data_IF_754421968954
#
_entry.id   IF_754421968954
#
_cell.length_a   1.000
_cell.length_b   1.000
_cell.length_c   1.000
_cell.angle_alpha   90.00
_cell.angle_beta   90.00
_cell.angle_gamma   90.00
#
_symmetry.space_group_name_H-M   'P 1'
#
loop_
_entity.id
_entity.type
_entity.pdbx_description
1 polymer ?
#
# COMPACT_ATOMS: atom_id res chain seq x y z
N UNK A 1 2.36 4.23 3.29
CA UNK A 1 0.71 4.14 4.04
C UNK A 1 -0.26 4.00 3.52
N UNK A 2 -1.53 3.56 4.22
CA UNK A 2 -2.53 2.28 3.50
C UNK A 2 -3.31 3.54 4.11
N UNK A 3 -3.33 4.08 5.89
CA UNK A 3 -4.10 4.79 6.93
C UNK A 3 -2.91 5.58 7.27
N UNK A 4 -3.70 6.53 8.65
CA UNK A 4 -2.56 7.23 9.26
C UNK A 4 -1.41 5.86 10.13
N UNK A 5 -2.34 4.81 10.65
CA UNK A 5 -1.76 4.08 11.83
C UNK A 5 -1.65 2.88 10.99
N UNK A 6 -1.75 2.83 9.40
CA UNK A 6 -1.37 1.18 9.06
C UNK A 6 -0.45 1.52 7.44
N UNK A 7 0.79 0.50 7.75
CA UNK A 7 1.33 0.58 6.59
C UNK A 7 1.94 -0.29 5.99
N UNK A 8 1.58 -0.55 4.59
CA UNK A 8 2.28 -2.05 3.93
C UNK A 8 4.19 -1.60 3.42
N UNK A 9 4.53 -2.34 3.90
CA UNK A 9 5.88 -2.71 3.49
C UNK A 9 7.00 -3.83 3.30
N UNK A 10 7.70 -3.79 2.55
CA UNK A 10 8.57 -4.88 2.21
C UNK A 10 9.40 -4.92 2.86
N UNK A 11 9.70 -5.50 4.51
CA UNK A 11 10.77 -5.01 5.50
C UNK A 11 11.66 -6.23 5.22
N UNK A 12 12.25 -6.86 3.74
CA UNK A 12 13.41 -7.49 3.09
C UNK A 12 14.36 -6.59 2.44
N UNK A 13 13.59 -5.72 1.66
CA UNK A 13 14.13 -4.49 1.04
C UNK A 13 14.47 -3.69 1.71
N UNK A 14 14.33 -2.88 2.85
CA UNK A 14 14.41 -1.36 4.06
C UNK A 14 15.03 -2.06 4.94
N UNK A 15 15.97 -1.16 5.43
CA UNK A 15 16.60 -1.08 6.81
C UNK A 15 15.79 -1.63 7.95
N UNK A 16 16.73 -2.12 8.60
CA UNK A 16 15.91 -2.61 10.32
C UNK A 16 15.55 -1.21 11.09
N UNK A 17 16.91 -0.52 11.03
CA UNK A 17 15.95 0.74 11.62
C UNK A 17 15.30 1.43 10.98
N UNK A 18 14.53 1.45 9.71
CA UNK A 18 13.58 2.25 9.22
C UNK A 18 12.50 1.40 9.95
N UNK A 19 12.42 0.25 9.62
CA UNK A 19 11.19 -0.59 9.97
C UNK A 19 10.95 -0.14 11.53
N UNK A 20 11.90 -0.34 12.55
CA UNK A 20 11.87 0.07 13.80
C UNK A 20 11.62 1.51 14.47
N UNK A 21 12.20 2.49 13.30
CA UNK A 21 11.51 3.36 13.70
C UNK A 21 9.62 4.11 13.05
N UNK A 22 9.50 3.24 11.68
CA UNK A 22 7.95 3.47 11.76
C UNK A 22 6.57 2.46 12.86
N UNK A 23 7.71 1.12 13.14
CA UNK A 23 7.08 1.02 14.68
C UNK A 23 6.56 1.77 15.90
N UNK A 24 7.81 2.66 16.31
CA UNK A 24 8.29 3.13 17.14
C UNK A 24 6.90 4.59 17.34
N UNK A 25 6.41 4.62 16.19
CA UNK A 25 5.36 5.84 15.67
C UNK A 25 4.10 4.95 15.84
N UNK A 26 3.90 4.15 16.57
CA UNK A 26 2.39 3.51 16.29
C UNK A 26 1.86 2.91 15.01
N UNK A 27 2.71 2.92 14.19
CA UNK A 27 1.97 2.73 13.02
C UNK A 27 2.36 1.19 13.08
N UNK A 28 1.21 0.51 12.67
CA UNK A 28 1.27 -1.27 12.44
C UNK A 28 1.64 -1.27 10.70
N UNK A 29 2.57 -2.39 10.76
CA UNK A 29 3.20 -2.79 9.45
C UNK A 29 2.35 -4.10 9.27
N UNK A 30 1.91 -3.95 7.71
CA UNK A 30 1.75 -5.30 6.78
C UNK A 30 3.10 -5.58 5.85
N UNK A 31 3.50 -6.24 6.72
CA UNK A 31 4.60 -6.98 5.64
C UNK A 31 4.08 -7.88 4.42
N UNK A 32 4.46 -7.51 3.43
CA UNK A 32 4.69 -7.80 2.05
C UNK A 32 5.77 -8.58 1.61
N UNK A 33 5.80 -9.47 0.90
CA UNK A 33 6.92 -10.40 0.20
C UNK A 33 7.67 -9.40 -0.35
N UNK A 34 8.61 -9.93 -1.20
CA UNK A 34 9.89 -8.84 -1.97
C UNK A 34 9.28 -9.40 -3.56
N UNK A 35 8.57 -10.89 -3.76
CA UNK A 35 7.78 -10.92 -4.97
C UNK A 35 6.51 -9.87 -5.32
N UNK A 36 5.54 -9.41 -4.01
CA UNK A 36 4.77 -8.93 -4.21
C UNK A 36 5.26 -7.24 -4.36
N UNK A 37 6.29 -6.93 -3.92
CA UNK A 37 6.86 -5.63 -3.57
C UNK A 37 7.66 -5.33 -5.30
N UNK A 38 8.26 -6.38 -5.98
CA UNK A 38 8.52 -6.09 -7.58
C UNK A 38 7.89 -6.51 -8.43
N UNK A 39 6.36 -6.71 -8.13
CA UNK A 39 5.15 -7.04 -8.74
C UNK A 39 4.16 -5.69 -8.69
N UNK A 40 5.06 -4.22 -7.89
CA UNK A 40 4.30 -2.65 -7.98
C UNK A 40 3.17 -3.06 -6.41
N UNK A 41 2.63 -4.18 -6.18
CA UNK A 41 1.63 -4.51 -5.16
C UNK A 41 1.53 -3.63 -4.14
N UNK A 42 2.66 -2.98 -3.74
CA UNK A 42 2.26 -1.45 -2.64
C UNK A 42 2.17 -0.13 -3.11
N UNK A 43 1.91 -0.47 -4.37
CA UNK A 43 2.03 1.09 -4.92
C UNK A 43 0.21 1.27 -4.99
N UNK A 44 0.09 1.67 -4.06
CA UNK A 44 -1.28 1.77 -3.61
C UNK A 44 -1.61 3.61 -3.08
N UNK A 45 -3.03 4.07 -3.02
CA UNK A 45 -3.53 4.88 -3.54
C UNK A 45 -4.26 4.86 -2.08
N UNK A 46 -4.02 5.59 -0.94
CA UNK A 46 -5.03 6.03 0.22
C UNK A 46 -5.99 6.73 0.21
N UNK A 47 -7.18 6.48 0.16
CA UNK A 47 -8.17 7.77 -0.25
C UNK A 47 -8.72 8.40 0.89
N UNK A 48 -8.17 7.71 2.36
CA UNK A 48 -8.99 8.10 3.17
C UNK A 48 -10.27 7.66 4.13
N UNK A 49 -10.68 7.75 5.32
CA UNK A 49 -11.81 6.92 5.95
C UNK A 49 -11.73 5.65 5.49
N UNK A 50 -10.09 4.88 5.81
CA UNK A 50 -9.98 3.73 5.97
C UNK A 50 -10.44 2.76 4.49
N UNK A 51 -10.13 3.57 3.34
CA UNK A 51 -10.09 3.10 2.21
C UNK A 51 -9.09 3.18 1.02
N UNK A 52 -8.78 2.40 0.81
CA UNK A 52 -7.78 2.22 0.14
C UNK A 52 -7.98 1.61 -1.25
N UNK A 53 -6.87 1.89 -2.59
CA UNK A 53 -6.70 1.13 -3.60
C UNK A 53 -5.41 0.32 -4.04
N UNK A 54 -6.02 -1.06 -4.51
CA UNK A 54 -5.27 -1.50 -4.77
C UNK A 54 -4.86 -2.34 -5.87
N UNK A 55 -4.04 -2.25 -6.76
CA UNK A 55 -3.73 -3.58 -8.06
C UNK A 55 -5.08 -4.66 -7.50
N UNK A 56 -5.56 -5.33 -8.59
CA UNK A 56 -6.43 -6.74 -8.77
C UNK A 56 -5.61 -7.70 -8.58
N UNK A 57 -3.47 -7.55 -8.93
CA UNK A 57 -2.93 -8.71 -8.60
C UNK A 57 -2.69 -8.77 -7.37
N UNK A 58 -2.34 -7.65 -6.33
CA UNK A 58 -2.06 -7.41 -5.31
C UNK A 58 -3.22 -8.57 -4.41
N UNK A 59 -3.27 -9.68 -4.50
CA UNK A 59 -4.21 -10.42 -3.72
C UNK A 59 -4.07 -10.87 -2.29
N UNK A 60 -2.47 -10.83 -1.72
CA UNK A 60 -2.66 -11.00 -0.34
C UNK A 60 -2.42 -9.46 0.35
N UNK A 61 -1.94 -8.48 -0.02
CA UNK A 61 -2.14 -6.83 -0.32
C UNK A 61 -3.78 -6.07 0.11
N UNK A 62 -4.80 -7.34 -0.35
CA UNK A 62 -5.84 -6.96 -0.28
C UNK A 62 -6.56 -7.62 1.03
N UNK A 63 -6.04 -9.23 0.96
CA UNK A 63 -6.60 -10.02 2.06
C UNK A 63 -6.07 -8.79 3.54
N UNK A 64 -5.29 -8.83 3.54
CA UNK A 64 -4.59 -8.24 5.04
C UNK A 64 -5.06 -6.45 5.08
N UNK A 65 -5.51 -5.75 3.94
CA UNK A 65 -6.26 -4.76 3.82
C UNK A 65 -7.70 -4.91 4.36
N UNK A 66 -8.01 -5.90 3.59
CA UNK A 66 -9.42 -6.41 4.48
C UNK A 66 -9.85 -6.93 6.02
N UNK A 67 -8.89 -7.71 6.13
CA UNK A 67 -8.53 -8.42 7.57
C UNK A 67 -8.15 -7.57 8.40
N UNK A 68 -7.45 -5.97 7.96
CA UNK A 68 -7.57 -4.86 9.06
C UNK A 68 -8.63 -3.96 8.99
N UNK A 69 -9.85 -4.22 8.38
CA UNK A 69 -11.06 -3.43 8.27
C UNK A 69 -11.00 -2.17 7.49
N UNK A 70 -10.32 -2.20 6.21
CA UNK A 70 -10.31 -1.11 4.93
C UNK A 70 -11.20 -1.90 4.28
N UNK A 71 -11.88 -0.87 3.75
CA UNK A 71 -12.55 -0.64 2.15
C UNK A 71 -11.52 -0.65 1.45
N UNK A 72 -11.78 -1.53 0.41
CA UNK A 72 -10.60 -2.24 -0.57
C UNK A 72 -11.33 -1.56 -1.78
N UNK A 73 -10.59 -1.28 -3.41
CA UNK A 73 -10.32 -0.85 -4.33
C UNK A 73 -9.76 -2.07 -4.99
N UNK A 74 -9.90 -2.29 -5.90
CA UNK A 74 -9.04 -3.32 -6.48
C UNK A 74 -9.22 -3.20 -8.23
N UNK A 75 -8.60 -2.44 -8.91
CA UNK A 75 -9.34 -2.22 -10.58
C UNK A 75 -7.77 -2.96 -10.65
N UNK A 76 -8.86 -3.87 -12.18
CA UNK A 76 -7.65 -4.24 -13.09
C UNK A 76 -6.56 -3.00 -13.84
N UNK A 77 -5.00 -3.12 -13.38
CA UNK A 77 -3.85 -2.28 -14.36
C UNK A 77 -3.30 -3.10 -15.01
N UNK A 78 -3.81 -3.91 -15.33
CA UNK A 78 -2.24 -5.11 -16.00
C UNK A 78 -1.74 -4.59 -17.01
N UNK A 79 -2.90 -3.35 -18.10
CA UNK A 79 -2.29 -3.18 -19.39
C UNK A 79 -1.35 -1.73 -18.75
N UNK A 80 -1.24 -1.16 -17.76
CA UNK A 80 -0.84 -0.04 -17.15
C UNK A 80 0.63 -0.21 -16.69
N UNK A 81 0.26 -1.50 -15.93
CA UNK A 81 1.48 -2.08 -15.08
C UNK A 81 2.64 -2.51 -16.05
N UNK A 82 2.47 -3.16 -17.04
CA UNK A 82 3.75 -2.85 -18.30
C UNK A 82 4.35 -1.79 -18.51
N UNK A 83 3.87 -0.52 -18.09
CA UNK A 83 4.73 0.94 -17.75
C UNK A 83 5.84 0.84 -16.87
N UNK A 84 6.32 -0.04 -15.87
CA UNK A 84 6.58 0.01 -14.85
C UNK A 84 5.79 1.29 -13.25
N UNK A 85 4.84 1.14 -13.82
CA UNK A 85 3.71 1.75 -12.60
C UNK A 85 2.50 1.28 -12.27
N UNK A 86 2.22 1.72 -10.83
CA UNK A 86 0.61 1.32 -10.61
C UNK A 86 -0.13 2.36 -10.22
N UNK A 87 -0.64 2.15 -9.48
CA UNK A 87 -1.68 2.99 -9.15
C UNK A 87 -1.38 4.73 -8.46
N UNK A 88 -0.57 4.33 -7.43
CA UNK A 88 -0.17 5.63 -7.10
C UNK A 88 0.94 6.35 -7.95
N UNK A 89 1.69 5.81 -9.13
CA UNK A 89 2.30 6.24 -9.85
C UNK A 89 1.12 7.17 -10.80
N UNK A 90 0.23 6.70 -11.44
CA UNK A 90 -0.80 7.35 -12.23
C UNK A 90 -1.65 8.45 -11.54
N UNK A 91 -1.33 8.32 -10.52
CA UNK A 91 -2.14 9.78 -9.56
C UNK A 91 -1.15 11.05 -8.70
N UNK A 92 -1.66 12.13 -8.68
CA UNK A 92 -1.01 13.14 -8.11
C UNK A 92 -2.41 13.47 -7.20
N UNK A 93 -2.10 13.50 -5.84
CA UNK A 93 -3.25 14.12 -5.24
C UNK A 93 -3.04 15.80 -5.22
N UNK A 94 -4.19 16.28 -5.51
CA UNK A 94 -4.02 18.05 -5.37
C UNK A 94 -4.61 18.51 -4.10
N UNK A 95 -5.18 17.74 -3.75
CA UNK A 95 -5.97 18.02 -2.10
C UNK A 95 -6.37 17.21 -1.32
N UNK A 96 -5.98 16.98 -0.16
CA UNK A 96 -6.32 15.91 1.29
C UNK A 96 -7.15 16.77 2.06
N UNK A 97 -8.06 16.78 2.34
CA UNK A 97 -8.75 17.16 3.58
C UNK A 97 -7.48 16.73 5.22
N UNK A 98 -7.75 17.89 5.79
CA UNK A 98 -6.67 17.31 7.07
C UNK A 98 -7.25 16.00 8.04
N UNK A 99 -6.27 15.83 8.67
CA UNK A 99 -6.41 14.14 9.67
C UNK A 99 -5.98 15.09 10.89
#
# INVERSE_FOLDING_TARGET
MLTEGLAAMCVDVVEPDLVNWVKSRGIEILEVTFEEAMGLGCNVVALGNDRVMVPAEAKNLYELCVANGLEVYAPDISMISKGGGSLHCLCQPLRRDPV
#
